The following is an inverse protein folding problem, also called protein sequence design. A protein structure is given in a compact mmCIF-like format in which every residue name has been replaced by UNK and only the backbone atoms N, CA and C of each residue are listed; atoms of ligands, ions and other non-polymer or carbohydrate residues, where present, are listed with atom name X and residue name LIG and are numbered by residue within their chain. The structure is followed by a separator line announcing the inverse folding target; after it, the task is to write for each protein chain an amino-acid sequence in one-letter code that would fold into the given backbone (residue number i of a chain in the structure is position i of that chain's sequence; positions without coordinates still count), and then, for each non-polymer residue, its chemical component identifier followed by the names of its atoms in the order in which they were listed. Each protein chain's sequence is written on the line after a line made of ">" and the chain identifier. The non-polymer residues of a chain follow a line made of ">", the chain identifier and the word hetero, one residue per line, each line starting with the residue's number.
data_IF_528422409447
#
_entry.id   IF_528422409447
#
_cell.length_a   1.000
_cell.length_b   1.000
_cell.length_c   1.000
_cell.angle_alpha   90.00
_cell.angle_beta   90.00
_cell.angle_gamma   90.00
#
_symmetry.space_group_name_H-M   'P 1'
#
loop_
_entity.id
_entity.type
_entity.pdbx_description
1 polymer ?
#
# COMPACT_ATOMS: atom_id res chain seq x y z
N UNK A 1 4.16 46.97 -63.84
CA UNK A 1 3.60 46.10 -64.92
C UNK A 1 4.34 44.86 -64.40
N UNK A 2 5.67 44.65 -65.54
CA UNK A 2 6.79 43.45 -65.20
C UNK A 2 7.29 43.70 -63.79
N UNK A 3 7.71 45.11 -63.02
CA UNK A 3 8.95 44.99 -61.61
C UNK A 3 7.11 43.94 -60.76
N UNK A 4 6.05 44.56 -60.73
CA UNK A 4 5.07 44.23 -60.13
C UNK A 4 4.81 42.68 -59.64
N UNK A 5 5.18 42.01 -60.91
CA UNK A 5 4.90 40.59 -61.14
C UNK A 5 6.47 39.98 -60.69
N UNK A 6 7.56 40.51 -60.59
CA UNK A 6 9.13 40.13 -60.62
C UNK A 6 9.07 40.27 -58.61
N UNK A 7 8.27 41.44 -58.03
CA UNK A 7 8.30 41.24 -56.70
C UNK A 7 7.35 40.25 -56.33
N UNK A 8 5.89 40.37 -56.97
CA UNK A 8 4.88 38.89 -56.52
C UNK A 8 5.75 37.38 -56.66
N UNK A 9 6.31 37.05 -57.31
CA UNK A 9 7.47 36.16 -57.36
C UNK A 9 8.42 35.67 -56.27
N UNK A 10 9.31 36.82 -55.94
CA UNK A 10 10.44 36.53 -54.87
C UNK A 10 9.29 36.50 -53.37
N UNK A 11 8.00 37.32 -53.51
CA UNK A 11 7.26 36.78 -52.17
C UNK A 11 6.33 35.87 -51.58
N UNK A 12 6.52 35.02 -52.75
CA UNK A 12 6.09 33.66 -53.31
C UNK A 12 7.31 32.65 -52.92
N UNK A 13 8.37 32.65 -53.04
CA UNK A 13 9.38 32.43 -53.11
C UNK A 13 9.69 31.73 -51.50
N UNK A 14 9.82 32.99 -50.76
CA UNK A 14 10.21 33.30 -49.53
C UNK A 14 9.00 32.72 -48.65
N UNK A 15 7.66 33.17 -48.94
CA UNK A 15 6.88 32.40 -48.30
C UNK A 15 6.33 30.82 -48.54
N UNK A 16 7.33 29.80 -49.60
CA UNK A 16 7.33 28.77 -50.02
C UNK A 16 8.04 28.40 -49.01
N UNK A 17 9.64 28.85 -48.67
CA UNK A 17 10.20 28.36 -47.86
C UNK A 17 10.17 28.57 -46.46
N UNK A 18 9.38 29.72 -45.87
CA UNK A 18 8.72 29.87 -44.69
C UNK A 18 8.23 28.46 -44.04
N UNK A 19 7.11 28.44 -45.05
CA UNK A 19 6.34 27.23 -45.14
C UNK A 19 6.94 25.57 -44.69
N UNK A 20 7.87 25.68 -45.49
CA UNK A 20 8.68 23.88 -45.85
C UNK A 20 9.51 24.18 -44.43
N UNK A 21 9.50 25.52 -43.39
CA UNK A 21 10.59 25.51 -42.58
C UNK A 21 9.77 25.01 -40.98
N UNK A 22 8.77 25.99 -41.14
CA UNK A 22 7.07 25.69 -40.04
C UNK A 22 7.06 23.96 -40.05
N UNK A 23 7.15 23.40 -41.03
CA UNK A 23 6.36 21.81 -41.54
C UNK A 23 7.63 20.59 -40.92
N UNK A 24 9.12 21.24 -41.46
CA UNK A 24 9.82 20.55 -40.76
C UNK A 24 10.10 20.41 -39.15
N UNK A 25 9.66 21.83 -38.77
CA UNK A 25 10.06 22.11 -37.42
C UNK A 25 8.77 21.28 -36.19
N UNK A 26 7.86 21.31 -36.59
CA UNK A 26 6.59 20.69 -36.47
C UNK A 26 6.90 19.47 -36.12
N UNK A 27 7.37 18.63 -37.39
CA UNK A 27 8.18 17.20 -37.32
C UNK A 27 8.82 16.85 -36.54
N UNK A 28 9.78 18.01 -36.05
CA UNK A 28 10.65 17.40 -35.15
C UNK A 28 10.43 17.42 -33.63
N UNK A 29 9.09 18.70 -33.63
CA UNK A 29 8.83 18.44 -32.49
C UNK A 29 8.06 17.08 -31.59
N UNK A 30 7.00 16.48 -32.82
CA UNK A 30 6.61 15.27 -32.58
C UNK A 30 7.86 14.18 -32.47
N UNK A 31 8.99 14.33 -33.21
CA UNK A 31 9.48 13.20 -32.63
C UNK A 31 10.50 13.29 -31.50
N UNK A 32 10.20 14.48 -30.98
CA UNK A 32 11.31 14.63 -29.45
C UNK A 32 9.83 13.98 -28.60
N UNK A 33 8.55 14.17 -28.80
CA UNK A 33 7.76 14.09 -27.91
C UNK A 33 7.22 12.47 -27.72
N UNK A 34 7.67 11.76 -28.98
CA UNK A 34 7.19 10.35 -29.29
C UNK A 34 8.38 9.39 -28.37
N UNK A 35 9.75 10.23 -28.85
CA UNK A 35 10.85 9.51 -27.13
C UNK A 35 10.70 9.57 -26.33
N UNK A 36 10.28 11.04 -25.62
CA UNK A 36 9.77 11.05 -24.25
C UNK A 36 8.75 10.23 -23.82
N UNK A 37 7.49 10.14 -24.18
CA UNK A 37 7.17 9.43 -23.99
C UNK A 37 7.53 7.53 -24.15
N UNK A 38 8.29 6.97 -25.16
CA UNK A 38 8.92 6.20 -25.33
C UNK A 38 9.83 5.72 -23.62
N UNK A 39 10.41 6.76 -23.44
CA UNK A 39 11.14 6.57 -21.99
C UNK A 39 10.64 6.44 -21.00
N UNK A 40 9.12 7.35 -20.56
CA UNK A 40 8.46 7.35 -19.70
C UNK A 40 7.69 5.57 -19.38
N UNK A 41 7.48 5.19 -20.77
CA UNK A 41 6.87 3.94 -20.59
C UNK A 41 8.26 3.25 -19.83
N UNK A 42 9.21 2.95 -20.77
CA UNK A 42 10.01 2.42 -19.96
C UNK A 42 10.51 2.25 -18.81
N UNK A 43 10.09 3.53 -18.16
CA UNK A 43 10.52 3.36 -16.65
C UNK A 43 9.85 3.33 -16.02
N UNK A 44 8.19 3.31 -16.32
CA UNK A 44 7.01 3.01 -15.56
C UNK A 44 7.04 1.49 -15.54
N UNK A 45 7.51 0.87 -16.72
CA UNK A 45 7.47 -0.60 -16.80
C UNK A 45 8.80 -1.28 -15.54
N UNK A 46 9.82 -0.62 -15.81
CA UNK A 46 11.10 -0.73 -14.49
C UNK A 46 10.67 -0.63 -13.09
N UNK A 47 9.67 0.52 -12.88
CA UNK A 47 9.54 0.73 -11.71
C UNK A 47 8.55 -0.60 -11.42
N UNK A 48 7.45 -0.95 -12.52
CA UNK A 48 6.49 -2.27 -11.88
C UNK A 48 7.10 -3.47 -11.52
N UNK A 49 8.31 -3.42 -12.38
CA UNK A 49 8.98 -4.85 -11.96
C UNK A 49 9.63 -4.43 -11.02
N UNK A 50 10.53 -3.69 -10.09
CA UNK A 50 10.90 -3.55 -9.12
C UNK A 50 10.07 -4.04 -8.25
N UNK A 51 8.56 -3.20 -8.08
CA UNK A 51 7.22 -3.12 -7.23
C UNK A 51 7.21 -5.01 -7.29
N UNK A 52 6.89 -5.68 -7.99
CA UNK A 52 7.11 -7.21 -8.16
C UNK A 52 7.85 -7.47 -7.25
N UNK A 53 9.16 -7.49 -7.58
CA UNK A 53 10.19 -7.84 -7.27
C UNK A 53 10.44 -8.01 -5.46
N UNK A 54 9.95 -6.36 -4.88
CA UNK A 54 9.94 -6.35 -3.22
C UNK A 54 8.67 -7.27 -2.76
N UNK A 55 7.38 -6.72 -3.55
CA UNK A 55 6.67 -7.95 -3.26
C UNK A 55 7.11 -9.67 -2.86
N UNK A 56 7.47 -10.11 -4.18
CA UNK A 56 7.96 -11.35 -3.80
C UNK A 56 8.91 -11.71 -2.30
N UNK A 57 9.99 -10.85 -2.44
CA UNK A 57 10.68 -10.53 -1.18
C UNK A 57 9.71 -11.18 -0.11
N UNK A 58 8.60 -10.06 0.25
CA UNK A 58 7.91 -10.41 1.37
C UNK A 58 7.17 -11.52 1.73
N UNK A 59 6.89 -11.85 0.68
CA UNK A 59 6.45 -13.30 1.17
C UNK A 59 6.92 -14.17 0.79
N UNK A 60 8.65 -14.22 0.63
CA UNK A 60 9.31 -15.50 0.53
C UNK A 60 10.07 -14.72 2.20
N UNK A 61 10.28 -14.15 2.78
CA UNK A 61 10.12 -13.83 4.08
C UNK A 61 9.14 -14.37 5.10
N UNK A 62 7.27 -13.62 4.64
CA UNK A 62 6.86 -14.27 5.58
C UNK A 62 6.77 -16.28 5.57
N UNK A 63 6.89 -16.45 4.38
CA UNK A 63 7.42 -18.27 4.38
C UNK A 63 8.26 -18.76 5.05
N UNK A 64 9.30 -18.21 4.86
CA UNK A 64 10.44 -18.50 6.28
C UNK A 64 10.22 -18.81 7.78
N UNK A 65 9.60 -17.54 7.86
CA UNK A 65 8.95 -17.00 9.32
C UNK A 65 7.93 -18.47 9.63
N UNK A 66 6.70 -18.58 8.74
CA UNK A 66 5.88 -19.39 8.81
C UNK A 66 6.60 -20.79 9.28
N UNK A 67 7.83 -21.10 8.42
CA UNK A 67 8.05 -22.83 8.36
C UNK A 67 9.09 -22.72 9.70
N UNK A 68 9.74 -21.82 10.20
CA UNK A 68 10.19 -22.20 11.46
C UNK A 68 9.33 -22.45 13.00
N UNK A 69 7.93 -20.84 12.73
CA UNK A 69 6.94 -21.74 13.40
C UNK A 69 6.33 -22.97 13.79
N UNK A 70 6.14 -23.79 12.03
CA UNK A 70 5.65 -25.36 12.08
C UNK A 70 6.39 -25.79 12.94
N UNK A 71 7.73 -25.82 13.20
CA UNK A 71 8.79 -26.14 14.02
C UNK A 71 9.10 -25.94 15.52
N UNK A 72 7.59 -25.15 15.77
CA UNK A 72 7.44 -24.71 17.40
C UNK A 72 8.87 -23.45 17.63
N UNK A 73 9.68 -23.06 16.38
CA UNK A 73 10.21 -21.94 16.71
C UNK A 73 10.18 -20.22 16.19
N UNK A 74 9.96 -20.01 17.13
CA UNK A 74 9.16 -18.46 17.03
C UNK A 74 10.26 -17.68 17.09
N UNK A 75 10.36 -16.44 15.74
CA UNK A 75 11.61 -16.10 15.43
C UNK A 75 11.55 -14.31 16.26
N UNK A 76 12.80 -14.39 16.61
CA UNK A 76 12.94 -13.15 17.65
C UNK A 76 12.53 -11.88 17.17
N UNK A 77 13.00 -11.51 15.79
CA UNK A 77 12.77 -10.33 15.18
C UNK A 77 11.03 -10.06 15.41
N UNK A 78 10.14 -11.22 15.22
CA UNK A 78 8.47 -11.11 14.96
C UNK A 78 8.31 -10.88 16.76
N UNK A 79 9.35 -11.23 17.68
CA UNK A 79 8.68 -10.87 19.08
C UNK A 79 9.13 -9.65 19.35
N UNK A 80 9.09 -8.32 18.24
CA UNK A 80 9.52 -6.98 18.77
C UNK A 80 8.43 -6.51 18.46
N UNK A 81 8.60 -5.36 19.37
CA UNK A 81 6.84 -4.20 19.34
C UNK A 81 7.01 -2.78 19.02
N UNK A 82 6.74 -1.83 18.94
CA UNK A 82 7.22 -0.80 18.70
C UNK A 82 5.85 0.31 19.59
N UNK A 83 6.05 0.26 21.05
CA UNK A 83 5.18 0.97 22.31
C UNK A 83 4.33 2.16 21.50
N UNK A 84 3.31 2.77 21.38
CA UNK A 84 3.30 4.22 21.38
C UNK A 84 2.18 4.55 21.78
N UNK A 85 1.73 5.72 22.67
CA UNK A 85 0.93 6.08 23.25
C UNK A 85 -0.47 6.92 22.85
N UNK A 86 -1.68 5.95 22.85
CA UNK A 86 -2.86 6.23 22.14
C UNK A 86 -4.05 7.11 23.22
N UNK A 87 -4.46 7.66 22.91
CA UNK A 87 -5.50 9.09 23.95
C UNK A 87 -6.46 7.99 24.38
N UNK A 88 -7.01 7.89 25.73
CA UNK A 88 -8.14 7.16 26.02
C UNK A 88 -9.53 8.08 26.30
N UNK A 89 -9.13 9.55 26.31
CA UNK A 89 -10.20 9.91 26.52
C UNK A 89 -9.86 10.92 27.75
N UNK A 90 -10.53 11.81 28.17
CA UNK A 90 -10.38 13.12 29.57
C UNK A 90 -9.73 14.25 28.40
N UNK A 91 -8.64 14.93 29.39
CA UNK A 91 -7.72 15.35 28.84
C UNK A 91 -6.42 15.52 27.91
N UNK A 92 -6.33 15.91 26.83
CA UNK A 92 -5.41 15.94 26.13
C UNK A 92 -3.88 16.18 26.69
N UNK A 93 -4.06 17.04 27.45
CA UNK A 93 -2.76 17.87 28.14
C UNK A 93 -2.49 16.95 29.52
N UNK A 94 -3.41 15.87 29.93
CA UNK A 94 -3.15 15.02 30.49
C UNK A 94 -1.92 13.85 30.39
N UNK A 95 -1.24 13.65 30.79
CA UNK A 95 -0.42 12.27 30.13
C UNK A 95 -0.85 10.97 30.79
N UNK A 96 -1.36 11.08 32.00
CA UNK A 96 -2.27 9.82 32.71
C UNK A 96 -3.49 9.60 31.30
N UNK A 97 -4.09 10.03 30.75
CA UNK A 97 -5.06 10.06 29.65
C UNK A 97 -4.53 8.82 28.16
N UNK A 98 -3.04 8.91 28.22
CA UNK A 98 -3.07 8.19 27.13
C UNK A 98 -1.98 6.75 27.57
N UNK A 99 -3.15 5.10 27.14
CA UNK A 99 -2.82 4.27 27.31
C UNK A 99 -1.67 3.94 26.27
N UNK A 100 -0.10 2.93 26.52
CA UNK A 100 0.55 2.50 26.02
C UNK A 100 -0.19 1.50 25.14
N UNK A 101 0.07 1.09 23.80
CA UNK A 101 0.12 0.21 22.95
C UNK A 101 1.03 -0.67 22.00
N UNK A 102 1.15 -1.47 22.09
CA UNK A 102 2.36 -1.92 21.88
C UNK A 102 1.84 -2.55 20.03
N UNK A 103 2.58 -1.98 18.99
CA UNK A 103 2.45 -2.35 17.48
C UNK A 103 3.14 -3.40 17.40
N UNK A 104 2.65 -4.59 16.71
CA UNK A 104 3.59 -5.71 16.77
C UNK A 104 3.82 -6.12 14.76
N UNK A 105 4.68 -6.17 14.13
CA UNK A 105 4.78 -6.53 12.81
C UNK A 105 3.59 -7.38 12.20
N UNK A 106 3.17 -7.00 11.19
CA UNK A 106 1.91 -7.33 10.16
C UNK A 106 2.49 -9.14 9.85
N UNK A 107 3.43 -9.27 10.25
CA UNK A 107 3.93 -11.02 9.81
C UNK A 107 3.63 -11.17 11.91
N UNK A 108 4.18 -11.05 12.89
CA UNK A 108 3.75 -11.25 13.89
C UNK A 108 1.82 -11.45 13.95
N UNK A 109 0.97 -10.62 13.84
CA UNK A 109 -0.40 -10.20 13.66
C UNK A 109 -0.75 -11.69 13.00
N UNK A 110 0.00 -11.82 11.65
CA UNK A 110 -0.85 -12.94 11.16
C UNK A 110 -0.28 -14.41 11.28
N UNK A 111 0.99 -14.71 11.74
CA UNK A 111 1.23 -15.42 12.42
C UNK A 111 0.23 -16.02 13.71
N UNK A 112 -0.01 -15.00 14.38
CA UNK A 112 -0.92 -15.06 15.58
C UNK A 112 -2.52 -15.44 15.14
N UNK A 113 -2.86 -14.56 14.36
CA UNK A 113 -4.01 -14.81 13.75
C UNK A 113 -4.22 -16.31 13.26
N UNK A 114 -3.26 -17.16 12.46
CA UNK A 114 -3.47 -18.41 12.15
C UNK A 114 -3.56 -19.36 13.42
N UNK A 115 -2.70 -19.13 14.77
CA UNK A 115 -2.39 -19.78 15.54
C UNK A 115 -4.08 -20.06 16.38
N UNK A 116 -4.76 -18.56 16.36
CA UNK A 116 -5.82 -18.13 17.43
C UNK A 116 -6.78 -19.01 16.48
N UNK A 117 -7.19 -19.11 15.16
CA UNK A 117 -7.68 -20.01 14.69
C UNK A 117 -8.19 -21.34 14.63
N UNK A 118 -6.78 -21.68 14.66
CA UNK A 118 -6.73 -23.25 14.84
C UNK A 118 -6.97 -23.89 16.12
N UNK A 119 -6.76 -22.71 17.04
CA UNK A 119 -6.87 -22.93 18.67
C UNK A 119 -7.93 -22.61 19.05
N UNK A 120 -8.78 -21.67 18.51
CA UNK A 120 -10.27 -21.75 18.66
C UNK A 120 -11.44 -22.63 17.82
N UNK A 121 -10.76 -23.34 16.96
CA UNK A 121 -11.65 -23.78 16.53
C UNK A 121 -11.34 -25.35 17.48
N UNK A 122 -10.57 -25.60 17.83
CA UNK A 122 -10.18 -26.62 18.72
C UNK A 122 -10.70 -26.80 19.90
N UNK A 123 -11.16 -25.64 20.59
CA UNK A 123 -11.46 -25.59 21.76
C UNK A 123 -12.78 -24.92 21.77
N UNK A 124 -13.62 -24.91 20.71
CA UNK A 124 -14.70 -24.70 20.62
C UNK A 124 -15.60 -25.96 20.40
N UNK A 125 -14.65 -26.77 19.45
CA UNK A 125 -14.91 -28.61 19.63
C UNK A 125 -15.17 -29.31 20.55
N UNK A 126 -14.61 -28.69 21.97
CA UNK A 126 -14.27 -29.30 22.72
C UNK A 126 -15.13 -28.18 23.94
N UNK A 127 -15.57 -27.64 23.87
CA UNK A 127 -16.71 -26.78 24.70
C UNK A 127 -16.50 -26.18 25.55
N UNK A 128 -14.44 -25.88 25.35
CA UNK A 128 -14.28 -25.15 26.90
C UNK A 128 -14.39 -23.46 26.75
N UNK A 129 -15.33 -22.85 26.03
CA UNK A 129 -15.34 -21.40 26.18
C UNK A 129 -16.57 -21.09 26.46
N UNK A 130 -17.54 -21.89 27.07
CA UNK A 130 -19.17 -21.89 27.35
C UNK A 130 -18.88 -21.16 28.63
N UNK A 131 -17.88 -20.36 29.21
CA UNK A 131 -18.35 -19.71 30.27
C UNK A 131 -17.97 -17.99 30.49
N UNK A 132 -16.85 -17.59 29.31
CA UNK A 132 -15.79 -16.26 29.35
C UNK A 132 -16.48 -15.55 28.34
N UNK A 133 -17.70 -14.19 28.62
CA UNK A 133 -17.97 -13.50 28.28
C UNK A 133 -17.16 -12.78 27.21
N UNK A 134 -16.10 -12.40 27.74
CA UNK A 134 -15.36 -11.17 27.45
C UNK A 134 -14.59 -11.07 25.56
N UNK A 135 -14.95 -12.33 25.28
CA UNK A 135 -14.41 -12.53 23.91
C UNK A 135 -15.32 -12.71 22.48
N UNK A 136 -16.36 -12.94 22.57
CA UNK A 136 -16.61 -13.80 22.02
C UNK A 136 -17.89 -12.47 21.13
N UNK A 137 -17.04 -12.07 20.02
CA UNK A 137 -17.52 -10.88 19.10
C UNK A 137 -19.24 -10.65 19.33
N UNK A 138 -19.69 -11.53 19.47
CA UNK A 138 -21.81 -11.76 19.49
C UNK A 138 -21.60 -12.05 20.36
N UNK A 139 -21.01 -11.88 21.38
CA UNK A 139 -21.93 -12.44 23.53
C UNK A 139 -21.58 -11.78 24.22
N UNK A 140 -20.07 -10.54 24.14
CA UNK A 140 -19.11 -9.83 24.80
C UNK A 140 -20.37 -9.01 26.07
N UNK A 141 -20.70 -8.21 25.53
CA UNK A 141 -20.97 -6.77 26.35
C UNK A 141 -22.31 -6.96 26.87
N UNK A 142 -23.12 -7.33 25.98
CA UNK A 142 -24.82 -7.81 26.18
C UNK A 142 -24.88 -8.83 27.45
N UNK A 143 -24.47 -10.09 27.19
CA UNK A 143 -24.42 -11.31 28.24
C UNK A 143 -24.04 -11.06 29.84
N UNK A 144 -23.21 -9.99 29.34
CA UNK A 144 -22.02 -9.89 30.54
C UNK A 144 -23.40 -8.86 31.41
N UNK A 145 -23.71 -7.60 30.69
CA UNK A 145 -24.74 -7.05 31.21
C UNK A 145 -25.89 -7.20 32.37
N UNK A 146 -26.16 -8.39 30.74
CA UNK A 146 -27.57 -9.18 31.88
C UNK A 146 -27.31 -10.21 33.04
N UNK A 147 -26.24 -10.51 33.38
CA UNK A 147 -25.82 -11.29 34.16
C UNK A 147 -25.88 -10.60 35.15
N UNK A 148 -25.20 -9.00 35.18
CA UNK A 148 -25.22 -7.77 36.23
C UNK A 148 -26.56 -7.75 36.50
N UNK A 149 -27.62 -7.51 36.01
CA UNK A 149 -29.49 -7.27 36.08
C UNK A 149 -30.44 -7.94 36.35
N UNK A 150 -29.79 -9.46 36.80
CA UNK A 150 -30.55 -10.31 37.32
C UNK A 150 -30.16 -10.61 39.09
N UNK A 151 -31.18 -10.51 40.27
CA UNK A 151 -30.76 -10.43 41.25
C UNK A 151 -30.55 -11.16 41.99
#
# INVERSE_FOLDING_TARGET
>A
MFRDILKKMETLEERYHSYNSEVVDAMRRVMEELKRENKNIKKDQKKMKTTIEEMQNEINDFKKYYYSYCYGIFSACLKESITTRIHKGGSKLEVSNYGPIALLSVFSKLLEYLVWNKLRNFLDRNSYFLRVSGEQRHRACFTAAQKFTKP
#
